data_IF_838772532898
#
_entry.id   IF_838772532898
#
_cell.length_a   1.000
_cell.length_b   1.000
_cell.length_c   1.000
_cell.angle_alpha   90.00
_cell.angle_beta   90.00
_cell.angle_gamma   90.00
#
_symmetry.space_group_name_H-M   'P 1'
#
loop_
_entity.id
_entity.type
_entity.pdbx_description
1 polymer ?
#
# COMPACT_ATOMS: atom_id res chain seq x y z
N UNK A 1 9.01 16.73 -3.73
CA UNK A 1 9.27 15.70 -4.43
C UNK A 1 8.03 14.70 -3.91
N UNK A 2 7.68 14.62 -3.22
CA UNK A 2 6.60 13.38 -2.61
C UNK A 2 5.04 13.87 -3.19
N UNK A 3 4.91 15.07 -3.33
CA UNK A 3 4.15 15.54 -4.05
C UNK A 3 3.58 15.87 -5.64
N UNK A 4 4.25 15.60 -5.70
CA UNK A 4 4.68 15.37 -7.38
C UNK A 4 4.29 13.50 -7.87
N UNK A 5 4.54 12.69 -6.83
CA UNK A 5 4.29 11.58 -7.60
C UNK A 5 3.20 11.54 -6.71
N UNK A 6 2.29 11.95 -5.86
CA UNK A 6 1.39 11.84 -5.68
C UNK A 6 -0.04 12.42 -6.83
N UNK A 7 0.58 13.52 -7.27
CA UNK A 7 -0.54 13.93 -8.51
C UNK A 7 -0.23 13.43 -9.63
N UNK A 8 1.34 12.53 -10.09
CA UNK A 8 0.92 11.42 -11.00
C UNK A 8 0.23 10.31 -11.02
N UNK A 9 0.35 9.87 -9.67
CA UNK A 9 -0.74 8.51 -9.40
C UNK A 9 -1.70 9.17 -9.26
N UNK A 10 -2.58 10.09 -9.39
CA UNK A 10 -3.71 10.62 -9.17
C UNK A 10 -4.15 10.70 -11.25
N UNK A 11 -3.50 11.44 -11.92
CA UNK A 11 -3.09 11.70 -12.96
C UNK A 11 -3.11 10.11 -13.78
N UNK A 12 -2.35 9.40 -13.89
CA UNK A 12 -2.53 7.73 -14.22
C UNK A 12 -3.84 7.14 -13.70
N UNK A 13 -4.26 7.33 -13.11
CA UNK A 13 -5.64 6.47 -12.72
C UNK A 13 -6.99 7.08 -13.43
N UNK A 14 -6.99 8.56 -13.06
CA UNK A 14 -8.39 9.26 -13.53
C UNK A 14 -7.93 9.17 -15.21
N UNK A 15 -7.11 9.38 -15.59
CA UNK A 15 -6.71 9.24 -17.65
C UNK A 15 -6.95 8.04 -17.75
N UNK A 16 -6.73 6.63 -16.67
CA UNK A 16 -6.80 5.19 -17.41
C UNK A 16 -8.58 5.40 -17.09
N UNK A 17 -9.35 5.47 -16.03
CA UNK A 17 -10.53 5.69 -15.66
C UNK A 17 -11.02 6.10 -17.11
N UNK A 18 -10.89 7.26 -17.38
CA UNK A 18 -11.49 7.97 -18.26
C UNK A 18 -11.47 7.44 -20.15
N UNK A 19 -10.42 6.55 -20.36
CA UNK A 19 -10.31 5.97 -20.81
C UNK A 19 -10.88 4.56 -21.14
N UNK A 20 -11.07 4.22 -20.37
CA UNK A 20 -12.11 2.64 -20.42
C UNK A 20 -13.43 2.95 -21.19
N UNK A 21 -13.96 4.09 -21.60
CA UNK A 21 -15.09 4.46 -22.35
C UNK A 21 -14.53 4.63 -23.86
N UNK A 22 -13.39 4.65 -23.92
CA UNK A 22 -12.97 5.54 -25.17
C UNK A 22 -11.81 3.78 -25.94
N UNK A 23 -12.31 2.73 -24.98
CA UNK A 23 -11.63 1.28 -25.59
C UNK A 23 -10.46 0.74 -25.18
N UNK A 24 -10.17 1.89 -24.23
CA UNK A 24 -8.70 0.97 -23.17
C UNK A 24 -8.86 -0.65 -23.03
N UNK A 25 -7.73 -1.36 -23.52
CA UNK A 25 -7.63 -2.71 -23.64
C UNK A 25 -6.81 -3.17 -21.79
N UNK A 26 -7.09 -4.75 -21.81
CA UNK A 26 -7.08 -4.84 -20.04
C UNK A 26 -5.58 -4.93 -20.18
N UNK A 27 -4.08 -4.81 -21.15
CA UNK A 27 -3.56 -4.75 -21.29
C UNK A 27 -2.58 -3.30 -20.85
N UNK A 28 -3.12 -2.12 -21.11
CA UNK A 28 -3.21 -1.22 -20.98
C UNK A 28 -3.47 -0.61 -19.34
N UNK A 29 -4.28 -0.73 -19.20
CA UNK A 29 -5.17 -0.90 -17.53
C UNK A 29 -4.34 -1.59 -16.98
N UNK A 30 -4.13 -2.50 -16.77
CA UNK A 30 -3.11 -3.54 -16.26
C UNK A 30 -1.55 -2.07 -15.82
N UNK A 31 -1.17 -1.95 -16.88
CA UNK A 31 -0.29 -1.11 -16.84
C UNK A 31 -0.11 0.08 -16.08
N UNK A 32 -1.54 0.68 -16.43
CA UNK A 32 -1.88 1.94 -15.70
C UNK A 32 -1.73 1.82 -14.15
N UNK A 33 -2.30 0.37 -13.97
CA UNK A 33 -2.92 0.14 -12.27
C UNK A 33 -1.22 0.20 -11.55
N UNK A 34 -0.20 -0.75 -11.92
CA UNK A 34 1.00 -1.32 -11.74
C UNK A 34 1.93 0.38 -11.74
N UNK A 35 1.94 0.99 -12.54
CA UNK A 35 2.61 2.50 -12.49
C UNK A 35 2.10 3.21 -11.46
N UNK A 36 0.44 3.15 -10.71
CA UNK A 36 -0.16 3.72 -9.95
C UNK A 36 0.05 3.12 -8.72
N UNK A 37 0.69 1.82 -8.91
CA UNK A 37 0.77 1.46 -7.76
C UNK A 37 2.17 1.73 -7.14
N UNK A 38 3.35 2.03 -8.40
CA UNK A 38 4.70 2.73 -8.10
C UNK A 38 4.59 3.48 -7.00
N UNK A 39 3.43 5.24 -7.96
CA UNK A 39 3.18 6.21 -7.08
C UNK A 39 3.15 6.43 -5.77
N UNK A 40 2.26 5.32 -6.00
CA UNK A 40 1.61 4.80 -3.95
C UNK A 40 2.54 4.71 -2.87
N UNK A 41 3.43 3.61 -3.72
CA UNK A 41 4.79 2.88 -2.86
C UNK A 41 5.53 4.09 -2.59
N UNK A 42 5.92 5.34 -3.81
CA UNK A 42 7.28 5.73 -3.74
C UNK A 42 6.17 7.13 -2.59
N UNK A 43 5.28 7.64 -2.39
CA UNK A 43 4.54 8.37 -1.93
C UNK A 43 4.65 8.05 -0.49
N UNK A 44 3.98 6.62 -0.08
CA UNK A 44 4.42 6.05 1.21
C UNK A 44 5.79 6.32 1.88
N UNK A 45 7.26 5.97 0.54
CA UNK A 45 8.12 6.12 1.41
C UNK A 45 8.48 7.26 1.76
N UNK A 46 8.28 8.59 0.67
CA UNK A 46 8.69 9.56 1.18
C UNK A 46 7.93 10.42 2.35
N UNK A 47 6.64 9.81 2.97
CA UNK A 47 6.40 10.04 4.19
C UNK A 47 6.61 9.40 5.11
N UNK A 48 7.67 8.52 4.58
CA UNK A 48 8.22 7.75 6.05
C UNK A 48 9.49 8.34 6.52
N UNK A 49 10.57 9.13 5.31
CA UNK A 49 11.79 9.85 5.66
C UNK A 49 10.98 11.54 6.18
N UNK A 50 10.63 11.84 5.38
CA UNK A 50 9.81 13.27 6.08
C UNK A 50 8.93 13.09 7.70
N UNK A 51 8.79 12.08 8.56
CA UNK A 51 8.16 12.02 9.24
C UNK A 51 8.24 12.93 10.56
N UNK A 52 9.44 13.32 11.21
CA UNK A 52 9.84 14.04 11.67
C UNK A 52 9.65 15.65 11.48
N UNK A 53 9.68 16.15 9.85
CA UNK A 53 9.39 17.00 9.51
C UNK A 53 7.73 17.06 9.70
N UNK A 54 6.87 16.20 10.15
CA UNK A 54 5.51 16.69 9.39
C UNK A 54 4.89 16.35 10.83
N UNK A 55 5.62 15.98 12.27
CA UNK A 55 5.28 16.05 13.44
C UNK A 55 4.99 17.79 13.86
N UNK A 56 5.65 18.61 13.18
CA UNK A 56 5.84 19.91 13.74
C UNK A 56 4.67 20.82 12.70
N UNK A 57 4.29 20.41 11.81
CA UNK A 57 3.51 20.94 10.79
C UNK A 57 2.05 20.49 10.59
N UNK A 58 1.14 20.35 11.25
CA UNK A 58 0.11 19.35 11.23
C UNK A 58 -0.74 19.42 10.31
N UNK A 59 -0.94 20.91 9.72
CA UNK A 59 -2.31 21.05 8.71
C UNK A 59 -1.41 20.15 7.25
N UNK A 60 -0.35 20.38 6.68
CA UNK A 60 0.23 19.80 5.56
C UNK A 60 0.21 18.61 5.66
N UNK A 61 0.21 17.93 6.86
CA UNK A 61 0.65 16.19 7.45
C UNK A 61 -1.01 15.94 6.68
N UNK A 62 -2.13 16.71 7.21
CA UNK A 62 -3.42 15.84 6.95
C UNK A 62 -4.07 15.94 5.87
N UNK A 63 -3.66 16.64 5.11
CA UNK A 63 -3.78 17.09 3.60
C UNK A 63 -3.11 15.90 2.79
N UNK A 64 -1.92 15.72 3.33
CA UNK A 64 -1.14 15.01 2.15
C UNK A 64 -1.53 13.35 2.76
N UNK A 65 -1.89 12.91 4.00
CA UNK A 65 -2.52 11.82 4.34
C UNK A 65 -3.69 10.96 3.72
N UNK A 66 -4.65 12.51 3.51
CA UNK A 66 -5.78 12.39 2.92
C UNK A 66 -5.92 12.04 1.74
N UNK A 67 -5.33 12.85 0.85
CA UNK A 67 -4.90 12.83 -0.44
C UNK A 67 -4.28 11.41 -0.62
N UNK A 68 -3.47 10.89 -0.10
CA UNK A 68 -2.77 9.88 -0.66
C UNK A 68 -3.66 8.44 0.12
N UNK A 69 -4.79 8.48 1.11
CA UNK A 69 -5.79 7.78 1.27
C UNK A 69 -6.83 7.83 0.21
N UNK A 70 -7.26 8.69 -0.52
CA UNK A 70 -8.37 8.44 -1.48
C UNK A 70 -7.10 8.03 -2.86
N UNK A 71 -5.90 8.52 -3.13
CA UNK A 71 -5.57 7.55 -4.22
C UNK A 71 -4.80 6.03 -3.75
N UNK A 72 -4.70 5.46 -2.60
CA UNK A 72 -4.77 4.52 -2.69
C UNK A 72 -6.10 3.57 -2.77
N UNK A 73 -7.24 4.38 -1.96
CA UNK A 73 -8.79 3.87 -2.64
C UNK A 73 -9.26 3.84 -3.72
N UNK A 74 -8.72 4.68 -4.66
CA UNK A 74 -8.76 4.36 -6.38
C UNK A 74 -7.89 3.38 -6.74
N UNK A 75 -6.45 3.25 -6.28
CA UNK A 75 -5.90 2.24 -6.49
C UNK A 75 -6.06 0.69 -6.46
N UNK A 76 -7.05 0.78 -5.32
CA UNK A 76 -7.46 -1.05 -4.34
C UNK A 76 -8.62 -0.98 -5.60
N UNK A 77 -9.62 -0.02 -5.61
CA UNK A 77 -10.49 -0.64 -6.68
C UNK A 77 -9.94 -0.95 -8.62
N UNK A 78 -8.59 0.52 -8.72
CA UNK A 78 -8.10 -0.72 -10.00
C UNK A 78 -7.92 -1.46 -9.80
N UNK A 79 -7.01 -2.36 -8.87
CA UNK A 79 -6.08 -3.37 -8.63
C UNK A 79 -7.59 -4.75 -8.58
N UNK A 80 -8.81 -4.03 -7.81
CA UNK A 80 -10.35 -5.28 -8.41
C UNK A 80 -10.27 -6.19 -9.37
N UNK A 81 -10.33 -5.74 -10.42
CA UNK A 81 -10.34 -5.95 -12.20
C UNK A 81 -9.21 -6.98 -11.92
N UNK A 82 -8.17 -6.79 -11.80
CA UNK A 82 -6.86 -7.49 -11.84
C UNK A 82 -6.98 -8.98 -11.43
N UNK A 83 -8.19 -9.70 -11.03
CA UNK A 83 -8.37 -11.01 -10.62
C UNK A 83 -8.80 -11.34 -11.51
N UNK A 84 -9.26 -10.72 -12.71
CA UNK A 84 -10.33 -11.70 -14.02
C UNK A 84 -8.58 -11.83 -14.97
N UNK A 85 -7.73 -10.97 -15.09
CA UNK A 85 -6.75 -11.03 -15.62
C UNK A 85 -5.56 -12.27 -15.49
N UNK A 86 -5.76 -12.93 -14.90
CA UNK A 86 -4.85 -14.27 -14.64
C UNK A 86 -4.81 -15.39 -16.42
N UNK A 87 -3.47 -15.14 -16.65
CA UNK A 87 -3.62 -16.21 -17.84
C UNK A 87 -3.21 -17.70 -17.91
N UNK A 88 -3.08 -18.08 -16.44
CA UNK A 88 -3.07 -19.68 -16.08
C UNK A 88 -3.88 -20.64 -16.75
N UNK A 89 -4.92 -20.25 -17.24
CA UNK A 89 -5.82 -21.15 -17.88
C UNK A 89 -6.40 -20.64 -18.93
N UNK A 90 -6.29 -19.76 -20.61
CA UNK A 90 -6.60 -20.00 -21.17
C UNK A 90 -8.40 -19.24 -21.61
N UNK A 91 -8.41 -18.53 -20.15
CA UNK A 91 -10.24 -18.55 -20.70
C UNK A 91 -9.84 -16.98 -20.61
N UNK A 92 -10.47 -16.08 -21.38
CA UNK A 92 -10.98 -15.16 -21.39
C UNK A 92 -10.74 -13.93 -20.19
N UNK A 93 -10.35 -12.86 -19.77
CA UNK A 93 -10.21 -11.84 -21.07
C UNK A 93 -8.68 -12.23 -22.16
N UNK A 94 -8.60 -11.82 -23.55
CA UNK A 94 -7.10 -11.75 -23.82
C UNK A 94 -6.46 -10.25 -23.83
N UNK A 95 -5.03 -10.07 -23.61
CA UNK A 95 -4.49 -8.83 -23.62
C UNK A 95 -5.34 -7.95 -24.27
N UNK A 96 -5.49 -8.18 -25.45
CA UNK A 96 -6.30 -7.26 -26.64
C UNK A 96 -8.07 -6.98 -26.03
N UNK A 97 -8.29 -7.80 -25.34
CA UNK A 97 -9.60 -7.39 -25.28
C UNK A 97 -9.91 -5.91 -24.35
N UNK A 98 -11.41 -5.50 -24.78
CA UNK A 98 -11.58 -3.99 -23.68
C UNK A 98 -12.23 -4.37 -22.08
N UNK A 99 -11.42 -3.81 -21.56
CA UNK A 99 -10.87 -4.12 -19.94
C UNK A 99 -12.64 -3.22 -19.81
N UNK A 100 -13.01 -2.53 -20.32
CA UNK A 100 -14.62 -2.18 -19.19
C UNK A 100 -15.51 -3.07 -19.37
N UNK A 101 -15.26 -4.42 -20.58
CA UNK A 101 -16.12 -5.71 -19.87
C UNK A 101 -16.09 -6.80 -19.23
N UNK A 102 -14.46 -6.48 -18.47
CA UNK A 102 -14.36 -7.39 -17.39
C UNK A 102 -13.84 -6.43 -16.12
N UNK A 103 -14.55 -5.11 -15.61
CA UNK A 103 -14.21 -4.08 -14.78
C UNK A 103 -15.04 -5.38 -13.62
N UNK A 104 -15.74 -5.98 -13.65
CA UNK A 104 -16.83 -6.67 -12.53
C UNK A 104 -15.94 -8.02 -12.11
N UNK A 105 -15.68 -7.52 -10.87
CA UNK A 105 -15.02 -8.96 -10.32
C UNK A 105 -15.48 -10.89 -10.55
N UNK A 106 -15.02 -11.18 -11.30
CA UNK A 106 -15.53 -12.72 -11.60
C UNK A 106 -14.84 -13.85 -10.67
N UNK A 107 -15.76 -15.03 -10.41
CA UNK A 107 -14.99 -16.16 -9.81
C UNK A 107 -13.91 -16.39 -10.30
N UNK A 108 -12.99 -16.19 -10.12
CA UNK A 108 -11.76 -16.23 -10.80
C UNK A 108 -10.37 -17.42 -10.09
N UNK A 109 -9.97 -18.47 -10.31
CA UNK A 109 -8.65 -18.87 -10.12
C UNK A 109 -8.63 -18.66 -8.69
N UNK A 110 -7.82 -19.73 -7.52
CA UNK A 110 -7.51 -19.35 -6.29
C UNK A 110 -6.25 -18.88 -6.53
N UNK A 111 -5.59 -18.59 -7.40
CA UNK A 111 -4.08 -18.19 -7.18
C UNK A 111 -3.88 -17.04 -7.84
N UNK A 112 -5.34 -16.52 -8.80
CA UNK A 112 -4.99 -14.95 -9.22
C UNK A 112 -5.69 -14.05 -8.15
N UNK A 113 -6.94 -14.99 -7.23
CA UNK A 113 -7.23 -14.20 -6.72
C UNK A 113 -6.65 -13.62 -5.17
N UNK A 114 -5.67 -14.94 -4.73
CA UNK A 114 -4.52 -14.71 -3.49
C UNK A 114 -3.80 -13.67 -4.38
N UNK A 115 -3.25 -13.86 -5.33
CA UNK A 115 -2.28 -12.21 -6.11
C UNK A 115 -2.79 -10.96 -5.65
N UNK A 116 -4.51 -11.09 -6.22
CA UNK A 116 -4.81 -9.58 -6.08
C UNK A 116 -5.49 -9.65 -4.33
N UNK A 117 -5.86 -10.37 -3.94
CA UNK A 117 -6.19 -10.01 -1.93
C UNK A 117 -4.24 -9.57 -1.70
N UNK A 118 -3.31 -10.11 -1.98
CA UNK A 118 -2.03 -9.70 -1.54
C UNK A 118 -1.99 -8.81 -1.85
N UNK A 119 -1.88 -8.18 -2.94
CA UNK A 119 -1.43 -6.81 -3.91
C UNK A 119 -2.79 -5.62 -2.78
N UNK A 120 -4.03 -5.70 -2.68
CA UNK A 120 -4.94 -4.71 -2.05
C UNK A 120 -4.56 -5.00 -0.76
N UNK A 121 -4.12 -6.04 0.44
CA UNK A 121 -3.85 -6.63 1.97
C UNK A 121 -2.27 -5.41 1.84
N UNK A 122 -1.58 -5.43 1.05
CA UNK A 122 -0.30 -4.86 1.05
C UNK A 122 -0.46 -3.23 1.47
N UNK A 123 -1.23 -2.65 0.15
CA UNK A 123 -0.94 -1.15 0.26
C UNK A 123 -2.39 -0.62 1.16
N UNK A 124 -3.53 -1.79 2.08
CA UNK A 124 -4.02 -1.43 2.89
C UNK A 124 -3.23 -1.03 4.34
N UNK A 125 -2.52 -2.13 4.00
CA UNK A 125 -1.25 -3.02 5.51
C UNK A 125 -0.62 -0.95 5.54
N UNK A 126 0.09 -1.29 4.62
CA UNK A 126 0.76 -0.07 4.43
C UNK A 126 0.81 1.02 4.50
N UNK A 127 -0.69 1.37 3.73
CA UNK A 127 -1.30 2.98 4.39
C UNK A 127 -2.24 3.07 5.92
N UNK A 128 -2.62 1.99 6.81
CA UNK A 128 -2.98 1.63 7.63
C UNK A 128 -1.24 2.24 8.53
N UNK A 129 -0.35 1.20 8.44
CA UNK A 129 0.89 1.43 9.28
C UNK A 129 1.13 2.87 9.45
N UNK A 130 1.37 3.68 8.14
CA UNK A 130 1.73 5.45 8.23
C UNK A 130 0.38 6.10 9.04
N UNK A 131 -0.34 5.83 8.65
CA UNK A 131 -1.60 6.72 9.81
C UNK A 131 -1.67 6.33 11.04
N UNK A 132 -1.22 5.48 11.46
CA UNK A 132 -1.36 4.87 12.82
C UNK A 132 0.12 5.60 13.58
N UNK A 133 1.24 5.34 12.77
CA UNK A 133 2.48 5.87 13.48
C UNK A 133 2.79 7.74 13.01
N UNK A 134 1.90 8.40 12.33
CA UNK A 134 2.05 9.57 12.07
C UNK A 134 1.01 10.32 12.96
N UNK A 135 0.21 9.27 13.51
CA UNK A 135 -0.54 10.10 14.50
C UNK A 135 -0.22 9.69 15.83
N UNK A 136 0.57 10.81 16.92
CA UNK A 136 0.92 10.30 18.40
C UNK A 136 0.15 9.74 18.83
N UNK A 137 -1.05 10.14 19.12
CA UNK A 137 -2.60 9.55 19.72
C UNK A 137 -2.88 8.39 19.10
N UNK A 138 -2.79 7.81 18.09
CA UNK A 138 -3.07 6.56 17.85
C UNK A 138 -2.12 5.75 18.15
N UNK A 139 -0.64 6.18 17.60
CA UNK A 139 0.68 5.18 18.53
C UNK A 139 0.52 5.19 19.28
N UNK A 140 0.49 6.40 20.70
CA UNK A 140 0.85 5.85 22.13
C UNK A 140 -0.27 5.15 22.70
N UNK A 141 -1.54 5.49 22.33
CA UNK A 141 -2.86 4.35 22.81
C UNK A 141 -3.33 3.23 22.29
N UNK A 142 -3.13 2.93 21.08
CA UNK A 142 -2.84 1.60 20.83
C UNK A 142 -1.98 0.93 20.75
N UNK A 143 -0.46 1.18 20.47
CA UNK A 143 0.61 0.35 20.21
C UNK A 143 0.62 0.66 22.06
N UNK A 144 0.87 1.81 22.57
CA UNK A 144 1.49 1.56 23.98
C UNK A 144 0.42 0.67 25.11
N UNK A 145 -1.02 0.80 24.60
CA UNK A 145 -2.12 0.29 25.50
C UNK A 145 -1.95 -1.23 24.93
N UNK A 146 -1.50 -2.00 23.68
CA UNK A 146 -1.53 -3.13 23.13
C UNK A 146 -0.03 -3.96 23.85
N UNK A 147 1.14 -2.75 23.95
CA UNK A 147 2.11 -3.21 24.84
C UNK A 147 2.20 -3.43 26.09
N UNK A 148 1.53 -2.65 27.22
CA UNK A 148 1.43 -2.58 28.24
C UNK A 148 0.24 -4.00 28.65
N UNK A 149 -0.70 -3.68 28.18
CA UNK A 149 -1.68 -4.90 28.31
C UNK A 149 -1.43 -6.46 27.95
N UNK A 150 -0.27 -6.76 26.92
CA UNK A 150 0.24 -7.82 26.77
C UNK A 150 1.42 -8.22 27.66
N UNK A 151 2.33 -7.45 27.97
CA UNK A 151 3.45 -7.43 28.67
C UNK A 151 2.55 -7.40 30.39
N UNK A 152 1.27 -7.45 30.81
CA UNK A 152 1.24 -7.56 31.98
C UNK A 152 0.72 -8.60 32.27
N UNK A 153 -0.44 -9.32 31.00
CA UNK A 153 -1.60 -10.67 31.09
C UNK A 153 0.19 -11.30 30.84
N UNK A 154 0.96 -11.58 30.22
CA UNK A 154 1.96 -12.57 29.65
C UNK A 154 3.39 -12.44 31.10
N UNK A 155 3.26 -11.07 31.69
CA UNK A 155 4.02 -12.00 32.92
C UNK A 155 3.13 -12.58 34.53
N UNK A 156 2.12 -12.13 34.08
CA UNK A 156 1.40 -12.93 34.97
C UNK A 156 1.09 -14.40 35.02
N UNK A 157 1.01 -14.87 33.81
CA UNK A 157 1.01 -16.30 32.93
C UNK A 157 2.63 -16.61 33.69
N UNK A 158 3.73 -16.24 33.17
CA UNK A 158 4.82 -16.54 33.34
C UNK A 158 5.18 -16.43 35.17
N UNK A 159 4.76 -15.61 35.70
CA UNK A 159 4.51 -15.74 37.00
C UNK A 159 4.42 -17.26 37.78
N UNK A 160 2.72 -17.58 37.22
CA UNK A 160 2.05 -18.34 38.07
C UNK A 160 2.91 -19.98 37.43
N UNK A 161 3.44 -19.98 36.24
CA UNK A 161 4.41 -21.24 35.88
C UNK A 161 5.67 -21.22 36.47
N UNK A 162 6.12 -19.95 36.78
CA UNK A 162 7.82 -20.29 37.63
C UNK A 162 7.08 -20.63 39.00
N UNK A 163 6.08 -20.51 39.70
CA UNK A 163 5.71 -20.61 41.27
C UNK A 163 5.45 -21.67 40.80
N UNK A 164 4.78 -22.22 40.02
CA UNK A 164 4.21 -23.64 39.71
C UNK A 164 6.09 -24.48 39.68
N UNK A 165 6.51 -24.22 38.90
CA UNK A 165 7.69 -25.01 38.75
C UNK A 165 8.78 -24.49 39.84
N UNK A 166 8.79 -24.02 40.81
CA UNK A 166 9.68 -23.97 42.05
C UNK A 166 9.00 -24.22 43.36
N UNK A 167 8.11 -24.95 42.99
CA UNK A 167 7.22 -25.17 44.39
C UNK A 167 7.56 -26.84 44.54
N UNK A 168 8.23 -28.02 43.08
CA UNK A 168 7.89 -29.14 43.09
C UNK A 168 9.68 -29.91 42.96
N UNK A 169 10.60 -29.92 43.63
CA UNK A 169 11.42 -31.00 44.40
C UNK A 169 12.30 -31.11 42.97
N UNK A 170 13.07 -31.99 43.18
CA UNK A 170 14.50 -32.55 42.35
C UNK A 170 13.99 -33.08 40.84
N UNK A 171 13.05 -33.91 41.08
CA UNK A 171 13.04 -34.70 39.49
C UNK A 171 11.77 -33.76 38.45
N UNK A 172 12.07 -32.94 38.58
CA UNK A 172 11.69 -31.89 37.65
C UNK A 172 12.23 -30.73 37.05
N UNK A 173 13.67 -30.76 37.47
CA UNK A 173 14.24 -29.74 36.63
C UNK A 173 14.60 -29.94 34.68
N UNK A 174 13.89 -30.89 34.85
CA UNK A 174 13.59 -31.43 33.53
C UNK A 174 12.40 -30.83 32.68
N UNK A 175 11.34 -30.37 33.48
CA UNK A 175 10.13 -29.94 33.43
C UNK A 175 10.18 -27.83 33.11
N UNK A 176 10.94 -27.73 34.00
CA UNK A 176 11.78 -26.24 34.10
C UNK A 176 12.24 -26.09 32.98
N UNK A 177 12.98 -26.67 32.55
CA UNK A 177 13.91 -26.68 30.97
C UNK A 177 12.61 -27.01 30.07
N UNK A 178 12.22 -27.88 30.10
CA UNK A 178 11.01 -28.15 28.83
C UNK A 178 9.95 -27.44 28.58
N UNK A 179 9.80 -26.73 29.73
CA UNK A 179 8.16 -25.87 29.26
C UNK A 179 8.45 -24.43 29.95
N UNK A 180 9.48 -24.08 30.50
CA UNK A 180 9.89 -22.27 31.08
C UNK A 180 10.53 -21.68 30.55
N UNK A 181 11.23 -22.27 29.82
CA UNK A 181 12.79 -22.24 28.94
C UNK A 181 11.91 -21.47 27.77
N UNK A 182 11.35 -22.59 26.64
CA UNK A 182 10.66 -22.17 25.42
C UNK A 182 9.53 -21.02 25.58
N UNK A 183 8.76 -21.04 26.46
CA UNK A 183 8.06 -20.73 26.89
C UNK A 183 8.82 -18.89 27.03
N UNK A 184 9.40 -18.43 27.69
CA UNK A 184 10.30 -17.98 28.16
C UNK A 184 10.80 -16.97 26.96
N UNK A 185 11.27 -18.04 26.00
CA UNK A 185 11.86 -17.70 24.43
C UNK A 185 11.12 -17.21 23.64
N UNK A 186 9.65 -17.68 23.28
CA UNK A 186 8.79 -17.59 22.97
C UNK A 186 8.48 -16.06 23.16
N UNK A 187 8.52 -15.66 24.37
CA UNK A 187 7.80 -14.63 25.43
C UNK A 187 8.66 -13.71 24.61
N UNK A 188 9.44 -13.68 24.41
CA UNK A 188 10.84 -12.90 24.51
C UNK A 188 10.63 -12.72 22.97
N UNK A 189 10.60 -13.29 21.62
CA UNK A 189 10.67 -13.56 20.13
C UNK A 189 9.13 -12.67 20.28
N UNK A 190 8.22 -12.63 20.99
CA UNK A 190 6.89 -12.41 20.43
C UNK A 190 7.19 -10.77 20.29
N UNK A 191 7.70 -10.49 21.81
CA UNK A 191 7.91 -9.06 22.31
C UNK A 191 8.96 -8.29 21.45
N UNK A 192 9.93 -9.48 20.83
CA UNK A 192 11.04 -8.34 20.25
C UNK A 192 10.05 -8.67 18.52
N UNK A 193 9.28 -9.41 18.03
CA UNK A 193 9.04 -9.64 17.06
C UNK A 193 7.49 -8.02 17.00
N UNK A 194 7.19 -7.70 17.83
CA UNK A 194 5.96 -6.78 17.75
C UNK A 194 6.53 -5.14 18.25
N UNK A 195 8.03 -5.39 18.90
CA UNK A 195 8.80 -4.26 19.14
C UNK A 195 9.48 -3.88 17.27
N UNK A 196 9.90 -4.98 16.70
CA UNK A 196 10.73 -4.90 15.41
C UNK A 196 9.21 -4.60 14.32
N UNK A 197 8.37 -4.95 14.50
CA UNK A 197 6.84 -4.75 13.54
C UNK A 197 6.52 -3.02 13.60
N UNK A 198 6.88 -2.37 15.08
CA UNK A 198 6.69 -0.94 15.42
C UNK A 198 7.84 -0.02 14.52
N UNK A 199 9.00 -1.10 14.51
CA UNK A 199 10.66 -0.42 13.86
C UNK A 199 10.22 0.71 12.88
N UNK A 200 10.37 1.22 12.16
CA UNK A 200 11.09 2.09 10.47
C UNK A 200 12.03 1.15 9.92
N UNK A 201 12.38 -0.18 10.19
CA UNK A 201 13.01 -0.70 9.87
C UNK A 201 12.10 -1.98 8.69
N UNK A 202 10.61 -2.38 9.70
CA UNK A 202 10.08 -3.52 9.38
C UNK A 202 9.50 -2.30 8.44
N UNK A 203 8.93 -1.74 8.35
CA UNK A 203 8.33 -0.79 6.77
C UNK A 203 9.15 -0.72 5.91
N UNK A 204 10.02 -0.22 6.28
CA UNK A 204 11.09 -0.35 4.86
C UNK A 204 11.51 -1.74 4.19
N UNK A 205 11.39 -2.77 4.78
CA UNK A 205 11.17 -3.60 4.03
C UNK A 205 10.00 -4.09 3.91
N UNK A 206 8.83 -3.84 4.39
CA UNK A 206 7.84 -4.18 3.70
C UNK A 206 7.38 -3.73 2.39
N UNK A 207 8.08 -2.18 2.54
CA UNK A 207 7.69 -1.32 1.74
C UNK A 207 8.76 -1.83 0.26
N UNK A 208 10.30 -2.94 0.69
CA UNK A 208 10.79 -3.57 -0.45
C UNK A 208 9.99 -4.20 -1.16
N UNK A 209 9.40 -4.99 -0.42
CA UNK A 209 8.48 -6.81 -0.85
C UNK A 209 7.55 -5.84 -1.53
N UNK A 210 6.82 -5.14 -1.33
CA UNK A 210 5.90 -3.78 -2.01
C UNK A 210 6.16 -3.99 -3.19
N UNK A 211 7.04 -3.28 -3.26
CA UNK A 211 8.09 -2.85 -4.88
C UNK A 211 8.29 -4.10 -5.24
N UNK A 212 8.99 -5.08 -4.77
CA UNK A 212 9.25 -6.23 -5.65
C UNK A 212 8.48 -7.04 -6.10
N UNK A 213 7.25 -7.40 -5.16
CA UNK A 213 6.48 -7.79 -6.03
C UNK A 213 5.34 -6.60 -6.96
N UNK A 214 5.20 -5.82 -7.09
CA UNK A 214 4.66 -5.21 -7.98
C UNK A 214 5.61 -4.79 -9.07
N UNK A 215 7.03 -5.39 -9.13
CA UNK A 215 7.78 -5.14 -9.94
C UNK A 215 7.69 -6.91 -10.72
N UNK A 216 7.87 -7.94 -9.98
CA UNK A 216 7.32 -9.29 -10.60
C UNK A 216 5.94 -9.00 -11.45
N UNK A 217 4.66 -8.52 -10.93
CA UNK A 217 3.75 -8.41 -11.06
C UNK A 217 3.57 -7.15 -12.89
N UNK A 218 4.65 -6.11 -12.73
CA UNK A 218 4.56 -5.23 -13.95
C UNK A 218 5.50 -6.21 -15.02
N UNK A 219 6.16 -7.08 -14.75
CA UNK A 219 7.06 -7.61 -15.60
C UNK A 219 6.42 -8.69 -16.26
N UNK A 220 5.52 -9.24 -15.44
CA UNK A 220 4.37 -10.51 -15.82
C UNK A 220 3.26 -9.94 -16.85
N UNK A 221 2.87 -8.39 -16.61
CA UNK A 221 1.96 -8.17 -17.41
C UNK A 221 3.10 -7.48 -18.99
N UNK A 222 4.28 -7.06 -18.89
CA UNK A 222 4.86 -6.79 -19.99
C UNK A 222 5.11 -8.25 -20.91
N UNK A 223 5.52 -8.94 -20.08
CA UNK A 223 5.91 -10.51 -21.42
C UNK A 223 4.24 -11.07 -21.71
N UNK A 224 3.15 -10.38 -21.04
CA UNK A 224 1.89 -10.43 -21.83
C UNK A 224 1.90 -9.68 -22.91
N UNK A 225 2.76 -8.89 -23.70
CA UNK A 225 2.41 -8.33 -24.89
C UNK A 225 1.67 -8.90 -26.12
N UNK A 226 1.14 -8.23 -26.34
CA UNK A 226 -0.16 -9.19 -27.92
C UNK A 226 1.30 -8.87 -28.85
N UNK A 227 1.59 -9.65 -29.56
CA UNK A 227 2.69 -9.67 -30.37
C UNK A 227 2.37 -8.93 -32.04
N UNK A 228 0.75 -8.75 -31.94
CA UNK A 228 0.08 -8.28 -33.03
C UNK A 228 -0.57 -6.89 -32.87
N UNK A 229 -0.35 -6.17 -31.91
CA UNK A 229 -0.94 -4.86 -31.05
C UNK A 229 0.83 -4.03 -31.05
N UNK A 230 0.61 -3.11 -31.83
CA UNK A 230 1.84 -1.41 -31.60
C UNK A 230 0.58 -0.99 -30.58
N UNK A 231 1.52 -0.55 -29.74
CA UNK A 231 1.86 -0.07 -28.21
C UNK A 231 1.08 1.06 -28.38
N UNK A 232 0.62 1.89 -29.23
CA UNK A 232 -0.04 3.61 -29.20
C UNK A 232 -0.70 3.86 -30.70
N UNK A 233 -1.23 2.92 -31.51
CA UNK A 233 -1.60 2.86 -32.70
C UNK A 233 -2.78 2.46 -33.38
N UNK A 234 -3.94 1.56 -32.67
CA UNK A 234 -5.35 1.39 -32.33
C UNK A 234 -6.43 2.19 -32.26
N UNK A 235 -6.29 3.72 -32.16
CA UNK A 235 -7.42 4.14 -32.36
C UNK A 235 -8.26 3.66 -32.94
N UNK A 236 -8.84 2.71 -32.76
CA UNK A 236 -10.33 2.19 -33.51
C UNK A 236 -11.22 3.29 -33.15
N UNK A 237 -11.70 4.44 -33.64
CA UNK A 237 -12.85 4.87 -33.96
C UNK A 237 -12.59 6.05 -32.61
N UNK A 238 -11.98 6.75 -32.59
CA UNK A 238 -12.13 8.44 -31.48
C UNK A 238 -12.91 8.98 -32.63
N UNK A 239 -14.04 8.83 -31.98
CA UNK A 239 -15.36 10.02 -31.90
C UNK A 239 -14.36 11.42 -31.83
N UNK A 240 -14.66 12.20 -32.99
CA UNK A 240 -14.03 13.19 -32.83
C UNK A 240 -14.72 14.25 -31.60
N UNK A 241 -13.74 14.75 -30.57
CA UNK A 241 -14.50 14.98 -28.81
C UNK A 241 -13.79 14.39 -27.61
N UNK A 242 -13.19 13.30 -27.82
CA UNK A 242 -13.33 12.73 -26.82
C UNK A 242 -11.46 12.61 -26.47
N UNK A 243 -10.83 13.14 -25.17
CA UNK A 243 -10.06 13.09 -24.39
C UNK A 243 -8.85 12.29 -24.72
N UNK A 244 -7.69 12.63 -25.07
CA UNK A 244 -6.28 11.49 -25.03
C UNK A 244 -5.80 11.24 -23.23
N UNK A 245 -5.43 10.17 -23.28
CA UNK A 245 -4.51 9.75 -22.15
C UNK A 245 -3.49 10.94 -21.81
N UNK A 246 -2.76 11.36 -22.59
CA UNK A 246 -1.48 12.55 -22.46
C UNK A 246 -2.48 13.93 -22.49
N UNK A 247 -3.25 14.35 -22.50
CA UNK A 247 -3.82 15.16 -22.53
C UNK A 247 -4.73 15.22 -21.04
N UNK A 248 -5.70 14.12 -20.20
CA UNK A 248 -5.62 14.00 -19.40
C UNK A 248 -5.16 14.05 -18.32
N UNK A 249 -3.33 13.27 -18.40
CA UNK A 249 -2.53 13.12 -17.15
C UNK A 249 -2.19 14.53 -17.52
N UNK A 250 -1.44 15.43 -18.64
CA UNK A 250 -0.96 16.82 -18.00
C UNK A 250 -1.77 17.63 -18.24
N UNK A 251 -3.08 17.86 -17.62
CA UNK A 251 -4.00 18.76 -17.08
C UNK A 251 -3.66 18.30 -15.49
N UNK A 252 -3.86 17.20 -14.83
CA UNK A 252 -4.06 17.09 -13.63
C UNK A 252 -2.27 16.92 -13.21
N UNK A 253 -1.51 16.66 -13.83
CA UNK A 253 0.13 17.03 -13.35
C UNK A 253 -0.03 18.84 -12.88
N UNK A 254 -0.64 19.47 -14.07
CA UNK A 254 -0.52 21.19 -13.72
C UNK A 254 -1.21 21.67 -12.30
N UNK A 255 -1.96 20.81 -11.00
CA UNK A 255 -2.01 20.47 -10.16
C UNK A 255 -0.65 20.75 -9.12
N UNK A 256 0.24 20.18 -9.69
CA UNK A 256 1.80 20.11 -8.56
C UNK A 256 2.33 21.23 -8.55
N UNK A 257 2.25 22.15 -9.34
CA UNK A 257 2.72 23.71 -9.17
C UNK A 257 1.73 24.37 -8.86
N UNK A 258 0.17 24.22 -9.01
CA UNK A 258 -0.72 25.27 -8.02
C UNK A 258 -0.60 24.43 -6.77
N UNK A 259 -0.32 23.79 -6.39
CA UNK A 259 -0.30 23.04 -4.91
C UNK A 259 1.23 24.11 -3.87
N UNK A 260 2.73 23.89 -5.42
CA UNK A 260 3.84 24.82 -4.52
C UNK A 260 3.30 26.00 -4.45
N UNK A 261 2.53 26.49 -5.00
CA UNK A 261 1.99 27.94 -5.25
C UNK A 261 1.09 28.36 -4.16
N UNK A 262 0.41 27.26 -3.53
CA UNK A 262 -0.59 27.66 -2.64
C UNK A 262 0.74 27.68 -1.26
N UNK A 263 0.91 26.49 -1.62
CA UNK A 263 2.21 26.39 0.32
C UNK A 263 3.22 27.53 -0.09
N UNK A 264 3.32 28.25 -0.82
CA UNK A 264 4.54 29.35 -0.41
C UNK A 264 2.97 30.50 -0.18
N UNK A 265 1.94 30.66 -0.31
CA UNK A 265 1.70 31.84 0.21
C UNK A 265 1.04 31.71 0.94
N UNK A 266 0.77 30.63 2.07
CA UNK A 266 0.53 30.08 3.27
C UNK A 266 1.46 30.06 4.27
N UNK A 267 2.80 30.17 4.05
CA UNK A 267 4.16 30.25 4.40
C UNK A 267 4.59 32.00 4.32
N UNK A 268 4.07 32.55 3.24
CA UNK A 268 4.33 34.32 3.37
C UNK A 268 2.82 34.54 4.40
N UNK A 269 1.82 34.48 4.28
CA UNK A 269 0.71 35.06 5.46
C UNK A 269 0.97 34.67 6.70
N UNK A 270 1.90 33.25 7.15
CA UNK A 270 2.04 32.97 8.39
C UNK A 270 3.33 33.81 8.84
N UNK A 271 4.08 34.65 8.32
CA UNK A 271 5.38 35.69 8.32
C UNK A 271 5.41 36.76 8.12
N UNK A 272 3.75 37.24 7.90
CA UNK A 272 3.39 38.74 7.85
C UNK A 272 2.63 39.21 9.48
N UNK A 273 2.33 37.96 10.09
CA UNK A 273 1.62 38.00 11.38
C UNK A 273 2.28 37.59 12.78
N UNK A 274 3.24 37.69 12.08
CA UNK A 274 4.89 37.95 13.69
C UNK A 274 5.07 39.28 13.29
#
# INVERSE_FOLDING_TARGET
MGDLQLVTGFSILISGAVQLDCGLTVYEWQIVVYLAWFSCLTHLSCLMVMRSYLHVHTVGRTWRLVAMGVLAILLIVGLLPTANYGHLYNQRPGPSDYAKCYLKVRRSSGITLCSMILSVLTIAIGFISRVMKLHKMLSVTLWGGLRIRTSHRSRAILRVIYRWSVKSGPAQGLSFSLVYRPLLAVFLAARFLLDAWVSMFVEALWLFIAFFWGVVRLLTALNDTPKDQDLWTKTTGQKEGNWTFGQVVSLVLLVAPLMSLLEYFDQGMSLSTL
#
